data_IF_561831872054
#
_entry.id   IF_561831872054
#
_cell.length_a   1.000
_cell.length_b   1.000
_cell.length_c   1.000
_cell.angle_alpha   90.00
_cell.angle_beta   90.00
_cell.angle_gamma   90.00
#
_symmetry.space_group_name_H-M   'P 1'
#
loop_
_entity.id
_entity.type
_entity.pdbx_description
1 polymer ?
#
# COMPACT_ATOMS: atom_id res chain seq x y z
N UNK A 1 4.80 -2.37 -31.49
CA UNK A 1 5.48 -1.71 -30.78
C UNK A 1 4.91 -1.08 -29.83
N UNK A 2 3.44 0.19 -30.93
CA UNK A 2 3.10 0.80 -29.49
C UNK A 2 2.16 0.06 -28.57
N UNK A 3 2.15 -0.95 -28.68
CA UNK A 3 0.92 -2.05 -27.41
C UNK A 3 1.96 -2.24 -26.38
N UNK A 4 3.37 -2.35 -26.45
CA UNK A 4 4.52 -3.14 -25.44
C UNK A 4 4.53 -1.47 -24.43
N UNK A 5 4.61 -0.07 -25.39
CA UNK A 5 5.03 1.06 -24.90
C UNK A 5 3.41 1.03 -23.72
N UNK A 6 2.80 1.04 -24.39
CA UNK A 6 1.31 1.24 -23.52
C UNK A 6 1.14 0.33 -22.28
N UNK A 7 1.95 -0.88 -22.32
CA UNK A 7 1.79 -1.64 -21.27
C UNK A 7 3.09 -1.19 -20.19
N UNK A 8 4.51 -1.00 -21.07
CA UNK A 8 5.14 0.08 -19.76
C UNK A 8 4.63 1.26 -18.88
N UNK A 9 3.72 2.18 -19.58
CA UNK A 9 3.45 3.31 -19.18
C UNK A 9 1.78 2.82 -17.63
N UNK A 10 1.54 1.74 -18.68
CA UNK A 10 0.42 1.26 -17.37
C UNK A 10 1.03 0.26 -16.31
N UNK A 11 2.24 0.01 -16.05
CA UNK A 11 2.71 -0.96 -15.63
C UNK A 11 2.15 -2.37 -15.55
N UNK A 12 1.68 -2.79 -16.44
CA UNK A 12 1.25 -3.80 -17.07
C UNK A 12 2.38 -4.90 -17.39
N UNK A 13 3.44 -5.06 -16.54
CA UNK A 13 4.55 -6.26 -16.54
C UNK A 13 4.12 -7.52 -17.48
N UNK A 14 3.06 -8.10 -17.13
CA UNK A 14 2.89 -9.24 -17.52
C UNK A 14 2.68 -9.21 -18.91
N UNK A 15 1.68 -8.20 -19.48
CA UNK A 15 1.69 -8.13 -20.88
C UNK A 15 3.08 -7.88 -21.73
N UNK A 16 4.12 -7.10 -20.96
CA UNK A 16 5.14 -6.43 -21.54
C UNK A 16 5.69 -7.34 -21.47
N UNK A 17 5.98 -8.40 -20.47
CA UNK A 17 6.64 -9.63 -21.01
C UNK A 17 6.18 -10.20 -22.04
N UNK A 18 5.32 -10.67 -22.60
CA UNK A 18 4.48 -11.54 -23.28
C UNK A 18 4.49 -10.97 -24.65
N UNK A 19 4.59 -9.96 -24.66
CA UNK A 19 4.49 -9.16 -25.72
C UNK A 19 6.43 -8.84 -26.33
N UNK A 20 7.69 -8.85 -25.45
CA UNK A 20 9.12 -9.23 -25.35
C UNK A 20 9.03 -10.74 -25.86
N UNK A 21 8.38 -11.53 -25.16
CA UNK A 21 9.09 -13.12 -25.63
C UNK A 21 8.15 -13.20 -27.29
N UNK A 22 7.28 -12.76 -27.74
CA UNK A 22 7.05 -12.85 -29.29
C UNK A 22 7.54 -12.12 -29.83
N UNK A 23 8.41 -11.19 -30.11
CA UNK A 23 9.24 -9.63 -31.10
C UNK A 23 9.88 -11.23 -31.73
N UNK A 24 9.73 -11.00 -33.20
CA UNK A 24 10.56 -11.84 -34.17
C UNK A 24 12.23 -11.50 -33.96
N UNK A 25 12.99 -12.41 -33.74
CA UNK A 25 14.52 -12.20 -33.11
C UNK A 25 15.38 -11.58 -34.50
N UNK A 26 14.35 -10.98 -35.59
CA UNK A 26 15.51 -10.06 -36.99
C UNK A 26 15.89 -9.13 -36.17
N UNK A 27 17.56 -8.72 -36.74
CA UNK A 27 18.39 -7.67 -37.02
C UNK A 27 17.34 -5.95 -36.50
N UNK A 28 17.62 -5.90 -35.34
CA UNK A 28 17.03 -4.79 -35.38
C UNK A 28 15.64 -4.92 -34.69
N UNK A 29 14.97 -6.10 -33.94
CA UNK A 29 14.21 -5.67 -33.09
C UNK A 29 14.84 -6.94 -31.81
N UNK A 30 15.89 -7.72 -31.74
CA UNK A 30 16.47 -8.09 -30.59
C UNK A 30 17.02 -7.20 -29.98
N UNK A 31 17.46 -5.93 -29.66
CA UNK A 31 17.82 -5.10 -28.78
C UNK A 31 16.42 -4.93 -27.82
N UNK A 32 15.37 -4.34 -29.35
CA UNK A 32 14.19 -3.81 -28.03
C UNK A 32 13.48 -5.23 -27.55
N UNK A 33 13.70 -6.65 -28.23
CA UNK A 33 12.64 -7.73 -27.14
C UNK A 33 14.12 -8.05 -26.01
N UNK A 34 14.96 -7.58 -25.87
CA UNK A 34 15.58 -7.80 -24.57
C UNK A 34 15.36 -6.81 -24.08
N UNK A 35 15.26 -5.42 -24.03
CA UNK A 35 15.10 -4.64 -23.74
C UNK A 35 13.81 -4.63 -22.65
N UNK A 36 12.76 -4.60 -23.22
CA UNK A 36 11.42 -4.91 -22.95
C UNK A 36 11.51 -6.16 -22.11
N UNK A 37 12.17 -7.34 -21.87
CA UNK A 37 12.14 -8.63 -21.35
C UNK A 37 13.12 -8.06 -19.82
N UNK A 38 14.08 -7.24 -19.85
CA UNK A 38 14.65 -6.89 -18.63
C UNK A 38 13.69 -5.68 -17.89
N UNK A 39 13.31 -4.94 -18.89
CA UNK A 39 12.22 -3.97 -17.77
C UNK A 39 10.67 -4.64 -17.12
N UNK A 40 10.79 -5.86 -18.11
CA UNK A 40 9.37 -6.48 -17.64
C UNK A 40 9.81 -7.05 -16.23
N UNK A 41 10.76 -7.90 -16.28
CA UNK A 41 11.27 -8.87 -15.34
C UNK A 41 11.80 -7.58 -14.08
N UNK A 42 12.29 -6.72 -14.01
CA UNK A 42 12.39 -5.56 -13.39
C UNK A 42 10.99 -4.99 -12.84
N UNK A 43 10.18 -4.76 -13.26
CA UNK A 43 8.65 -4.30 -12.96
C UNK A 43 7.83 -5.72 -12.26
N UNK A 44 8.19 -6.96 -12.83
CA UNK A 44 7.65 -7.62 -11.89
C UNK A 44 7.61 -7.76 -10.37
N UNK A 45 9.44 -7.70 -10.38
CA UNK A 45 9.72 -7.62 -9.01
C UNK A 45 9.62 -6.45 -8.42
N UNK A 46 9.54 -5.04 -8.76
CA UNK A 46 8.85 -3.98 -8.08
C UNK A 46 7.35 -3.74 -7.60
N UNK A 47 6.91 -4.55 -8.42
CA UNK A 47 5.41 -4.96 -7.98
C UNK A 47 5.15 -5.63 -6.69
N UNK A 48 5.72 -5.94 -6.10
CA UNK A 48 5.67 -6.56 -4.62
C UNK A 48 5.97 -5.32 -3.81
N UNK A 49 6.18 -4.01 -4.38
CA UNK A 49 6.22 -2.80 -3.16
C UNK A 49 7.10 -3.08 -1.93
N UNK A 50 8.09 -3.90 -2.30
CA UNK A 50 9.13 -3.72 -1.11
C UNK A 50 10.83 -3.54 -1.33
N UNK A 51 11.03 -2.97 -0.63
CA UNK A 51 12.22 -2.15 -0.95
C UNK A 51 13.60 -2.97 -1.43
N UNK A 52 13.44 -4.25 -0.93
CA UNK A 52 14.19 -5.33 -1.85
C UNK A 52 13.67 -6.00 -3.36
N UNK A 53 12.51 -5.51 -3.49
CA UNK A 53 11.83 -6.23 -4.79
C UNK A 53 12.12 -4.90 -5.91
N UNK A 54 12.13 -3.65 -5.51
CA UNK A 54 12.29 -2.52 -5.68
C UNK A 54 13.55 -1.75 -5.85
N UNK A 55 14.54 -2.14 -5.16
CA UNK A 55 16.31 -2.69 -5.28
C UNK A 55 16.61 -3.51 -6.51
N UNK A 56 15.91 -4.75 -6.41
CA UNK A 56 16.45 -5.48 -7.54
C UNK A 56 15.83 -5.25 -8.77
N UNK A 57 14.23 -4.31 -8.77
CA UNK A 57 14.09 -3.89 -10.38
C UNK A 57 14.82 -2.32 -10.98
N UNK A 58 15.30 -2.03 -10.07
CA UNK A 58 16.27 -0.58 -10.25
C UNK A 58 17.38 -1.40 -11.14
N UNK A 59 17.89 -2.36 -9.77
CA UNK A 59 19.41 -2.72 -10.63
C UNK A 59 19.07 -3.97 -11.87
N UNK A 60 18.28 -3.80 -12.20
CA UNK A 60 17.86 -4.70 -13.13
C UNK A 60 17.80 -3.72 -14.46
N UNK A 61 17.44 -2.99 -13.82
CA UNK A 61 16.79 -1.74 -15.38
C UNK A 61 18.13 -1.05 -15.37
N UNK A 62 19.13 -0.47 -14.64
CA UNK A 62 20.02 -0.09 -14.29
C UNK A 62 21.41 -0.67 -15.80
N UNK A 63 21.30 -1.92 -15.98
CA UNK A 63 21.89 -2.76 -17.11
C UNK A 63 21.94 -2.28 -18.63
N UNK A 64 20.73 -1.64 -18.71
CA UNK A 64 20.33 -1.20 -19.92
C UNK A 64 21.03 0.21 -20.09
N UNK A 65 22.24 -0.19 -21.25
CA UNK A 65 23.47 1.27 -21.05
C UNK A 65 22.60 2.20 -22.25
N UNK A 66 23.34 3.51 -21.94
CA UNK A 66 22.54 4.39 -23.14
C UNK A 66 22.73 4.33 -24.53
N UNK A 67 23.27 3.50 -25.27
CA UNK A 67 22.94 3.06 -26.27
C UNK A 67 22.14 2.17 -26.79
N UNK A 68 21.21 1.87 -25.60
CA UNK A 68 20.19 1.09 -25.90
C UNK A 68 19.01 1.48 -26.34
N UNK A 69 18.10 1.25 -27.04
CA UNK A 69 16.75 1.65 -27.29
C UNK A 69 15.44 2.35 -26.35
N UNK A 70 15.80 1.13 -25.39
CA UNK A 70 14.88 1.49 -24.13
C UNK A 70 15.57 2.39 -23.08
N UNK A 71 16.87 3.14 -23.28
CA UNK A 71 17.53 3.25 -21.76
C UNK A 71 16.58 4.63 -21.30
N UNK A 72 16.06 5.74 -22.49
CA UNK A 72 14.79 6.44 -21.62
C UNK A 72 14.05 6.27 -20.71
N UNK A 73 13.40 5.14 -21.10
CA UNK A 73 12.32 4.25 -20.54
C UNK A 73 12.69 3.69 -19.26
N UNK A 74 13.71 2.97 -19.93
CA UNK A 74 14.73 2.48 -18.15
C UNK A 74 14.90 3.41 -17.26
N UNK A 75 15.23 4.80 -17.49
CA UNK A 75 15.87 6.02 -16.60
C UNK A 75 14.98 6.21 -15.33
N UNK A 76 13.62 6.50 -16.90
CA UNK A 76 11.82 7.01 -16.52
C UNK A 76 11.57 5.94 -15.38
N UNK A 77 11.66 4.62 -15.57
CA UNK A 77 11.21 3.88 -14.70
C UNK A 77 12.04 3.90 -13.20
N UNK A 78 13.58 3.67 -13.36
CA UNK A 78 14.08 3.69 -12.14
C UNK A 78 13.74 5.20 -11.35
N UNK A 79 13.55 6.60 -11.58
CA UNK A 79 13.10 7.13 -11.15
C UNK A 79 12.25 7.34 -10.60
N UNK A 80 10.87 6.91 -10.67
CA UNK A 80 9.74 6.01 -10.07
C UNK A 80 9.90 5.73 -8.59
N UNK A 81 10.43 4.75 -9.17
CA UNK A 81 11.20 3.21 -8.09
C UNK A 81 11.56 3.84 -6.91
N UNK A 82 13.05 4.79 -7.53
CA UNK A 82 13.68 5.25 -6.38
C UNK A 82 12.37 5.92 -5.38
N UNK A 83 11.28 6.82 -6.05
CA UNK A 83 10.12 7.43 -5.14
C UNK A 83 9.44 6.25 -4.38
N UNK A 84 9.38 5.47 -4.85
CA UNK A 84 8.60 4.26 -4.18
C UNK A 84 9.34 3.73 -3.23
N UNK A 85 10.40 3.53 -3.51
CA UNK A 85 11.60 2.94 -2.37
C UNK A 85 10.93 4.13 -1.33
N UNK A 86 12.07 5.21 -1.42
CA UNK A 86 11.67 6.39 -0.59
C UNK A 86 10.22 5.88 0.85
N UNK A 87 9.21 5.95 -0.01
CA UNK A 87 7.54 6.25 0.47
C UNK A 87 7.59 4.67 1.12
N UNK A 88 7.97 3.81 0.43
CA UNK A 88 7.65 2.56 1.52
C UNK A 88 8.50 2.04 2.44
N UNK A 89 10.06 2.81 2.54
CA UNK A 89 10.81 2.69 3.94
C UNK A 89 9.94 3.63 4.93
N UNK A 90 9.49 4.59 4.48
CA UNK A 90 8.65 5.62 5.39
C UNK A 90 7.59 4.93 6.06
N UNK A 91 6.95 4.03 4.82
CA UNK A 91 5.70 3.87 5.71
C UNK A 91 5.86 2.41 6.55
N UNK A 92 7.09 1.45 6.28
CA UNK A 92 7.43 0.78 7.10
C UNK A 92 8.00 1.19 8.90
N UNK A 93 8.55 2.25 8.63
CA UNK A 93 9.09 2.91 10.14
C UNK A 93 7.45 3.41 10.36
N UNK A 94 6.31 3.87 9.46
CA UNK A 94 5.09 4.09 10.23
C UNK A 94 4.66 3.26 11.17
N UNK A 95 4.41 2.11 10.11
CA UNK A 95 4.27 0.79 10.66
C UNK A 95 4.29 -0.22 11.56
N UNK A 96 5.29 0.34 11.80
CA UNK A 96 6.03 -0.52 13.36
C UNK A 96 6.11 0.88 14.71
N UNK A 97 5.92 2.00 14.35
CA UNK A 97 5.14 2.68 14.96
C UNK A 97 3.68 2.51 15.78
N UNK A 98 3.06 1.93 14.69
CA UNK A 98 1.35 1.71 14.71
C UNK A 98 1.38 0.33 15.11
N UNK A 99 2.26 -0.63 15.26
CA UNK A 99 2.68 -1.88 16.01
C UNK A 99 2.16 -1.73 17.48
N UNK A 100 2.55 -0.53 18.16
CA UNK A 100 2.49 -0.35 19.83
C UNK A 100 1.07 -0.23 19.85
N UNK A 101 0.23 0.11 19.39
CA UNK A 101 -1.29 0.13 19.37
C UNK A 101 -1.47 1.38 20.28
N UNK A 102 -0.91 1.79 20.86
CA UNK A 102 -1.48 3.26 22.01
C UNK A 102 -1.41 4.61 20.94
N UNK A 103 -2.25 5.33 21.72
CA UNK A 103 -2.75 6.61 21.15
C UNK A 103 -1.19 7.41 20.08
N UNK A 104 -0.38 7.38 21.49
CA UNK A 104 1.05 8.15 21.04
C UNK A 104 1.47 7.78 20.19
N UNK A 105 1.92 6.55 19.68
CA UNK A 105 2.65 5.25 18.35
C UNK A 105 2.08 5.54 17.58
N UNK A 106 0.30 5.49 17.13
CA UNK A 106 -0.57 5.48 16.11
C UNK A 106 -0.47 7.07 15.96
N UNK A 107 -0.30 8.45 16.62
CA UNK A 107 -0.02 9.44 16.29
C UNK A 107 1.14 9.66 15.63
N UNK A 108 1.83 9.28 15.99
CA UNK A 108 3.84 9.24 15.56
C UNK A 108 3.57 8.95 13.97
N UNK A 109 2.89 7.56 13.88
CA UNK A 109 2.96 6.72 13.02
C UNK A 109 2.05 7.23 12.01
N UNK A 110 0.70 8.32 12.18
CA UNK A 110 0.36 8.72 11.58
C UNK A 110 1.06 9.89 10.54
N UNK A 111 2.25 10.45 11.84
CA UNK A 111 2.89 12.01 11.17
C UNK A 111 3.78 11.05 10.30
N UNK A 112 4.58 10.51 10.87
CA UNK A 112 5.14 9.79 9.73
C UNK A 112 4.53 9.56 8.23
N UNK A 113 4.14 8.88 8.06
CA UNK A 113 2.98 8.22 7.18
C UNK A 113 2.45 9.52 6.07
N UNK A 114 2.43 10.66 6.78
CA UNK A 114 1.60 11.85 6.03
C UNK A 114 3.40 12.55 5.61
N UNK A 115 4.35 12.18 6.23
CA UNK A 115 5.58 12.78 4.93
C UNK A 115 5.89 12.06 3.85
N UNK A 116 4.97 11.55 3.08
CA UNK A 116 5.03 10.94 2.23
C UNK A 116 4.18 12.21 0.95
N UNK A 117 4.97 11.90 -0.06
CA UNK A 117 4.49 13.86 -0.27
C UNK A 117 3.38 13.26 -2.00
N UNK A 118 2.57 13.36 -2.34
CA UNK A 118 1.63 13.82 -2.93
C UNK A 118 1.60 13.45 -4.40
N UNK A 119 3.03 14.00 -4.60
CA UNK A 119 3.56 13.54 -6.49
C UNK A 119 4.15 11.71 -5.99
N UNK A 120 4.24 11.47 -4.63
CA UNK A 120 4.48 9.86 -5.09
C UNK A 120 3.51 8.86 -5.32
N UNK A 121 4.09 7.60 -6.18
CA UNK A 121 2.90 6.59 -6.48
C UNK A 121 2.28 6.36 -5.52
N UNK A 122 3.39 5.98 -4.24
CA UNK A 122 2.54 5.44 -3.05
C UNK A 122 1.64 6.41 -2.24
N UNK A 123 1.75 7.46 -2.41
CA UNK A 123 0.86 8.43 -1.85
C UNK A 123 -0.90 7.88 -1.10
N UNK A 124 -1.27 6.74 -2.12
CA UNK A 124 -2.63 6.21 -2.27
C UNK A 124 -2.64 5.26 -0.76
N UNK A 125 -1.37 4.62 -0.85
CA UNK A 125 -0.75 3.74 0.41
C UNK A 125 -0.99 4.50 1.61
N UNK A 126 -0.32 5.29 1.74
CA UNK A 126 -0.12 6.30 2.88
C UNK A 126 -1.27 6.97 3.68
N UNK A 127 -2.15 7.22 2.39
CA UNK A 127 -3.48 7.83 2.87
C UNK A 127 -4.47 6.93 3.89
N UNK A 128 -4.15 5.56 3.24
CA UNK A 128 -5.09 4.63 3.54
C UNK A 128 -4.62 3.96 4.81
N UNK A 129 -2.94 4.09 5.56
CA UNK A 129 -2.81 3.80 6.68
C UNK A 129 -3.06 4.87 7.28
N UNK A 130 -2.88 5.98 7.17
CA UNK A 130 -3.56 6.87 7.80
C UNK A 130 -4.96 7.00 8.25
N UNK A 131 -6.07 6.36 7.28
CA UNK A 131 -7.13 6.84 7.48
C UNK A 131 -7.46 5.59 8.80
N UNK A 132 -6.55 4.06 8.54
CA UNK A 132 -7.23 2.97 9.23
C UNK A 132 -5.94 4.03 10.70
N UNK A 133 -5.33 4.19 10.96
CA UNK A 133 -4.82 4.16 12.28
C UNK A 133 -5.33 5.47 12.89
N UNK A 134 -6.25 6.68 11.95
CA UNK A 134 -6.76 7.58 12.84
C UNK A 134 -8.19 6.78 13.19
N UNK A 135 -9.03 5.82 12.79
CA UNK A 135 -9.97 5.15 12.98
C UNK A 135 -9.58 4.92 14.19
N UNK A 136 -8.02 3.93 14.30
CA UNK A 136 -7.75 3.26 16.05
C UNK A 136 -7.94 4.15 16.86
N UNK A 137 -7.05 5.45 16.54
CA UNK A 137 -6.78 6.42 17.60
C UNK A 137 -8.48 7.17 18.15
N UNK A 138 -9.50 6.78 17.06
CA UNK A 138 -10.98 7.77 17.67
C UNK A 138 -11.57 6.23 18.84
N UNK A 139 -11.50 4.75 18.02
CA UNK A 139 -12.04 3.69 19.17
C UNK A 139 -11.21 3.42 20.09
N UNK A 140 -10.07 3.47 20.20
CA UNK A 140 -9.56 3.60 21.72
C UNK A 140 -9.91 4.77 22.96
N UNK A 141 -10.12 6.35 22.10
CA UNK A 141 -10.38 7.11 22.94
C UNK A 141 -12.30 7.05 23.57
N UNK A 142 -12.66 6.90 22.31
CA UNK A 142 -14.38 6.68 22.69
C UNK A 142 -14.46 5.49 23.69
N UNK A 143 -13.89 4.23 23.46
CA UNK A 143 -14.07 3.17 24.55
C UNK A 143 -14.55 3.55 26.08
N UNK A 144 -14.23 4.19 26.86
CA UNK A 144 -14.59 4.60 28.17
C UNK A 144 -16.16 5.12 27.99
N UNK A 145 -16.65 5.95 27.11
CA UNK A 145 -17.98 6.56 27.04
C UNK A 145 -18.63 5.26 26.15
N UNK A 146 -18.07 4.50 25.42
CA UNK A 146 -19.08 3.16 25.00
C UNK A 146 -19.46 2.37 26.16
N UNK A 147 -18.22 2.23 27.15
CA UNK A 147 -18.44 1.00 28.13
C UNK A 147 -19.65 1.71 28.89
N UNK A 148 -19.54 2.59 29.37
CA UNK A 148 -20.76 3.34 30.36
C UNK A 148 -21.51 3.61 29.89
N UNK A 149 -21.95 3.53 28.20
CA UNK A 149 -23.45 3.47 27.74
C UNK A 149 -23.57 1.78 28.15
N UNK A 150 -22.97 1.06 27.84
CA UNK A 150 -23.27 -0.16 28.26
C UNK A 150 -23.48 -0.66 29.15
N UNK A 151 -23.25 -0.13 30.48
CA UNK A 151 -23.04 -0.18 31.81
C UNK A 151 -24.36 0.14 32.06
N UNK A 152 -24.83 1.39 31.80
CA UNK A 152 -26.24 1.90 31.85
C UNK A 152 -27.21 1.38 31.32
N UNK A 153 -26.86 0.64 30.29
CA UNK A 153 -28.05 -0.13 29.43
C UNK A 153 -28.21 -1.71 30.28
N UNK A 154 -27.46 -2.05 30.77
CA UNK A 154 -26.97 -3.26 31.50
C UNK A 154 -28.10 -2.89 32.83
N UNK A 155 -27.98 -1.92 33.55
CA UNK A 155 -28.48 -1.47 34.94
C UNK A 155 -29.92 -1.07 34.49
N UNK A 156 -30.39 -0.77 33.40
CA UNK A 156 -31.37 -0.19 33.35
C UNK A 156 -32.71 -1.18 32.95
N UNK A 157 -31.85 -2.43 32.05
CA UNK A 157 -32.43 -3.23 31.70
C UNK A 157 -33.19 -4.55 33.24
N UNK A 158 -32.42 -4.34 33.98
CA UNK A 158 -32.52 -5.04 35.39
C UNK A 158 -33.94 -4.65 36.43
N UNK A 159 -34.24 -3.12 35.81
CA UNK A 159 -34.98 -2.18 36.76
C UNK A 159 -37.03 -2.25 36.33
N UNK A 160 -36.92 -2.92 34.97
CA UNK A 160 -38.67 -2.99 34.45
C UNK A 160 -38.87 -4.63 34.40
N UNK A 161 -38.14 -5.70 35.18
CA UNK A 161 -38.60 -7.22 35.73
C UNK A 161 -39.03 -7.04 36.98
N UNK A 162 -38.76 -6.23 37.98
CA UNK A 162 -38.87 -5.77 39.32
C UNK A 162 -40.08 -5.51 39.65
N UNK A 163 -40.90 -5.01 38.91
CA UNK A 163 -42.09 -4.02 39.32
C UNK A 163 -43.45 -4.91 38.61
N UNK A 164 -43.35 -5.92 38.79
CA UNK A 164 -44.95 -6.50 38.00
C UNK A 164 -45.06 -8.42 38.78
N UNK A 165 -45.08 -8.17 39.85
CA UNK A 165 -45.96 -9.51 40.23
C UNK A 165 -46.41 -9.71 41.74
N UNK A 166 -47.90 -9.05 42.01
CA UNK A 166 -47.83 -9.19 43.24
C UNK A 166 -49.55 -9.37 42.58
N UNK A 167 -50.34 -10.61 42.71
CA UNK A 167 -51.35 -10.86 43.11
C UNK A 167 -51.34 -11.33 44.66
N UNK A 168 -52.72 -10.47 44.97
CA UNK A 168 -52.97 -10.63 46.85
C UNK A 168 -53.64 -11.58 47.10
N UNK A 169 -53.53 -11.49 48.72
CA UNK A 169 -53.76 -12.85 49.08
C UNK A 169 -55.27 -13.31 49.00
N UNK A 170 -55.72 -14.40 49.13
CA UNK A 170 -56.79 -15.02 49.22
C UNK A 170 -56.96 -16.20 50.06
N UNK A 171 -57.64 -16.12 51.32
CA UNK A 171 -57.22 -16.73 52.35
C UNK A 171 -57.75 -16.23 53.52
#
# INVERSE_FOLDING_TARGET
>A
MQLAMDALEQNNWQTLANIASRLPKSLGMEERAADLNVLANAGLSARFGTVSGINGAIAEAQRLNPGRPLYAEAQALIARWRLEQEAVTVLEQAENLASYGNVSSLTAAIAQARSVPTSNPRYADAQRKINDWTNQVQLIEDQPFLDRAVELSRGGRCRRLAAGDRPGPRG
#
